data_IF_212247544845
#
_entry.id   IF_212247544845
#
_cell.length_a   1.000
_cell.length_b   1.000
_cell.length_c   1.000
_cell.angle_alpha   90.00
_cell.angle_beta   90.00
_cell.angle_gamma   90.00
#
_symmetry.space_group_name_H-M   'P 1'
#
loop_
_entity.id
_entity.type
_entity.pdbx_description
1 polymer ?
#
# COMPACT_ATOMS: atom_id res chain seq x y z
N UNK A 1 29.84 -15.36 -24.40
CA UNK A 1 29.26 -14.39 -22.79
C UNK A 1 27.65 -14.56 -23.30
N UNK A 2 26.48 -15.24 -22.87
CA UNK A 2 25.79 -14.68 -23.37
C UNK A 2 24.65 -13.51 -23.30
N UNK A 3 25.48 -12.47 -22.03
CA UNK A 3 24.51 -10.94 -22.51
C UNK A 3 25.51 -10.41 -23.44
N UNK A 4 26.82 -10.35 -23.56
CA UNK A 4 27.40 -9.74 -24.54
C UNK A 4 26.94 -10.03 -26.34
N UNK A 5 25.92 -11.10 -26.51
CA UNK A 5 25.04 -11.62 -27.65
C UNK A 5 24.10 -11.23 -27.68
N UNK A 6 23.52 -11.48 -26.98
CA UNK A 6 22.46 -10.53 -26.49
C UNK A 6 22.08 -9.35 -26.58
N UNK A 7 23.07 -8.52 -26.26
CA UNK A 7 22.83 -6.81 -26.51
C UNK A 7 23.32 -6.04 -27.45
N UNK A 8 23.61 -7.10 -28.54
CA UNK A 8 23.86 -6.55 -29.97
C UNK A 8 21.75 -6.37 -30.61
N UNK A 9 20.78 -6.71 -29.86
CA UNK A 9 19.50 -7.00 -29.73
C UNK A 9 18.71 -6.10 -28.78
N UNK A 10 19.02 -4.89 -28.49
CA UNK A 10 18.52 -4.07 -27.14
C UNK A 10 16.49 -4.36 -27.02
N UNK A 11 16.12 -4.62 -28.59
CA UNK A 11 14.56 -5.09 -28.00
C UNK A 11 14.32 -6.97 -27.01
N UNK A 12 15.82 -7.78 -27.25
CA UNK A 12 15.52 -8.75 -26.67
C UNK A 12 15.81 -8.99 -25.13
N UNK A 13 16.80 -7.66 -24.93
CA UNK A 13 17.39 -7.43 -23.76
C UNK A 13 15.98 -6.95 -23.05
N UNK A 14 15.41 -5.83 -23.83
CA UNK A 14 14.49 -5.10 -22.89
C UNK A 14 13.23 -6.26 -22.46
N UNK A 15 12.82 -7.01 -23.20
CA UNK A 15 11.88 -8.20 -23.22
C UNK A 15 12.48 -8.98 -22.19
N UNK A 16 13.59 -9.78 -22.50
CA UNK A 16 14.03 -10.49 -21.09
C UNK A 16 13.80 -10.07 -19.57
N UNK A 17 13.77 -8.22 -19.52
CA UNK A 17 14.00 -7.78 -18.19
C UNK A 17 12.57 -8.04 -17.55
N UNK A 18 11.25 -7.89 -18.61
CA UNK A 18 9.88 -8.74 -17.96
C UNK A 18 10.08 -9.36 -16.88
N UNK A 19 10.50 -11.15 -17.23
CA UNK A 19 10.47 -11.83 -16.25
C UNK A 19 11.83 -12.04 -15.34
N UNK A 20 12.53 -10.73 -15.02
CA UNK A 20 13.52 -10.83 -14.43
C UNK A 20 13.19 -10.49 -12.87
N UNK A 21 13.19 -10.79 -11.82
CA UNK A 21 12.63 -10.23 -10.15
C UNK A 21 13.84 -8.58 -10.29
N UNK A 22 12.91 -7.86 -9.51
CA UNK A 22 13.43 -6.73 -9.43
C UNK A 22 15.12 -6.32 -8.40
N UNK A 23 15.16 -7.35 -8.00
CA UNK A 23 16.96 -7.38 -7.54
C UNK A 23 17.72 -8.16 -8.04
N UNK A 24 17.50 -9.30 -9.00
CA UNK A 24 18.47 -9.71 -10.13
C UNK A 24 18.51 -8.32 -11.21
N UNK A 25 17.06 -8.06 -11.94
CA UNK A 25 17.63 -7.20 -12.78
C UNK A 25 18.30 -5.73 -11.95
N UNK A 26 18.24 -5.39 -10.58
CA UNK A 26 19.00 -4.13 -10.31
C UNK A 26 20.45 -4.81 -10.24
N UNK A 27 21.05 -5.91 -9.84
CA UNK A 27 22.56 -6.76 -10.00
C UNK A 27 22.73 -6.83 -11.84
N UNK A 28 22.30 -7.28 -12.41
CA UNK A 28 22.66 -7.21 -13.82
C UNK A 28 22.73 -5.73 -14.36
N UNK A 29 21.64 -4.96 -14.17
CA UNK A 29 21.95 -3.17 -14.23
C UNK A 29 23.24 -3.02 -13.58
N UNK A 30 23.95 -3.71 -12.88
CA UNK A 30 25.14 -2.67 -12.11
C UNK A 30 26.40 -3.58 -12.38
N UNK A 31 26.74 -4.66 -12.97
CA UNK A 31 27.45 -5.49 -13.25
C UNK A 31 27.58 -5.67 -14.82
N UNK A 32 26.51 -5.50 -15.72
CA UNK A 32 26.95 -5.54 -17.28
C UNK A 32 26.65 -4.19 -18.14
N UNK A 33 28.04 -3.65 -18.11
CA UNK A 33 27.90 -2.17 -19.29
C UNK A 33 26.67 -2.54 -20.32
N UNK A 34 26.39 -3.66 -21.41
CA UNK A 34 25.84 -3.12 -22.35
C UNK A 34 24.69 -3.07 -21.93
N UNK A 35 23.86 -3.69 -20.86
CA UNK A 35 22.79 -4.25 -19.99
C UNK A 35 22.21 -2.55 -19.24
N UNK A 36 23.50 -2.22 -18.98
CA UNK A 36 23.33 -0.35 -17.66
C UNK A 36 22.74 0.26 -19.27
N UNK A 37 23.49 0.46 -20.38
CA UNK A 37 23.78 1.45 -21.69
C UNK A 37 22.01 1.55 -22.30
N UNK A 38 21.59 0.20 -22.39
CA UNK A 38 20.66 -0.32 -23.15
C UNK A 38 19.48 0.36 -22.44
N UNK A 39 19.72 -0.46 -21.00
CA UNK A 39 18.12 0.47 -19.89
C UNK A 39 18.27 2.15 -19.54
N UNK A 40 19.78 2.26 -19.95
CA UNK A 40 19.63 3.87 -19.61
C UNK A 40 19.11 4.62 -21.10
N UNK A 41 19.31 4.52 -22.03
CA UNK A 41 18.74 4.43 -23.15
C UNK A 41 16.81 4.39 -23.20
N UNK A 42 16.56 3.57 -22.61
CA UNK A 42 14.95 3.18 -22.61
C UNK A 42 14.47 3.15 -21.16
N UNK A 43 15.25 3.87 -20.24
CA UNK A 43 14.56 3.74 -18.87
C UNK A 43 13.15 3.39 -18.52
N UNK A 44 12.51 4.80 -18.72
CA UNK A 44 10.98 4.93 -18.90
C UNK A 44 10.62 3.86 -19.46
N UNK A 45 10.64 2.84 -20.83
CA UNK A 45 10.42 1.69 -21.33
C UNK A 45 10.09 0.48 -20.33
N UNK A 46 11.60 0.44 -19.98
CA UNK A 46 11.81 -0.97 -18.91
C UNK A 46 11.25 -0.90 -17.90
N UNK A 47 11.16 0.43 -16.91
CA UNK A 47 10.50 -0.02 -15.80
C UNK A 47 9.09 -0.15 -15.76
N UNK A 48 8.17 0.66 -17.31
CA UNK A 48 6.82 0.73 -17.10
C UNK A 48 6.62 -0.73 -17.65
N UNK A 49 7.05 -1.17 -18.43
CA UNK A 49 6.84 -2.50 -19.21
C UNK A 49 7.12 -3.54 -18.20
N UNK A 50 8.67 -3.66 -17.40
CA UNK A 50 8.40 -4.73 -16.16
C UNK A 50 7.08 -4.25 -14.98
N UNK A 51 7.08 -3.57 -14.52
CA UNK A 51 5.86 -2.79 -13.86
C UNK A 51 4.66 -3.24 -14.18
N UNK A 52 4.00 -3.27 -15.59
CA UNK A 52 3.05 -3.96 -16.40
C UNK A 52 2.71 -4.87 -16.09
N UNK A 53 4.03 -5.98 -16.23
CA UNK A 53 4.15 -7.09 -16.50
C UNK A 53 3.86 -8.21 -15.22
N UNK A 54 4.11 -7.31 -14.19
CA UNK A 54 4.56 -8.02 -12.79
C UNK A 54 3.56 -7.48 -11.61
N UNK A 55 2.84 -6.44 -12.31
CA UNK A 55 1.65 -5.69 -11.36
C UNK A 55 1.06 -4.41 -12.07
N UNK A 56 0.14 -5.17 -13.00
CA UNK A 56 -0.76 -4.35 -13.81
C UNK A 56 -1.71 -3.37 -13.46
N UNK A 57 -2.19 -3.98 -12.03
CA UNK A 57 -2.71 -2.60 -11.73
C UNK A 57 -1.84 -1.60 -10.99
N UNK A 58 -1.15 -2.22 -9.90
CA UNK A 58 -0.35 -1.29 -9.42
C UNK A 58 0.44 -0.19 -9.96
N UNK A 59 0.98 -0.50 -11.38
CA UNK A 59 1.79 -0.10 -12.43
C UNK A 59 0.58 1.37 -11.92
N UNK A 60 -0.44 1.22 -12.54
CA UNK A 60 -1.50 2.09 -13.46
C UNK A 60 -1.76 3.40 -11.54
N UNK A 61 -2.01 2.85 -10.54
CA UNK A 61 -2.25 3.10 -9.39
C UNK A 61 -1.11 3.93 -9.04
N UNK A 62 -0.23 3.50 -9.07
CA UNK A 62 1.32 4.11 -8.41
C UNK A 62 2.16 4.57 -9.37
N UNK A 63 1.46 5.84 -10.65
CA UNK A 63 1.95 6.15 -11.23
C UNK A 63 3.06 7.04 -10.93
N UNK A 64 4.63 7.01 -11.55
CA UNK A 64 5.90 7.21 -11.14
C UNK A 64 5.92 8.96 -11.06
N UNK A 65 4.51 9.60 -12.00
CA UNK A 65 4.98 11.06 -11.89
C UNK A 65 4.27 11.38 -10.26
N UNK A 66 3.65 10.59 -9.73
CA UNK A 66 3.41 10.91 -8.07
C UNK A 66 4.41 10.39 -6.89
N UNK A 67 5.19 10.27 -7.51
CA UNK A 67 6.49 9.37 -6.68
C UNK A 67 8.02 9.68 -7.09
N UNK A 68 8.06 11.55 -7.40
CA UNK A 68 9.18 12.07 -7.76
C UNK A 68 10.82 12.16 -7.24
N UNK A 69 10.71 11.64 -5.59
CA UNK A 69 11.39 10.79 -4.94
C UNK A 69 12.07 9.43 -5.41
N UNK A 70 11.42 8.77 -6.19
CA UNK A 70 11.50 7.83 -6.76
C UNK A 70 11.80 7.38 -8.29
N UNK A 71 12.26 8.65 -9.03
CA UNK A 71 12.52 8.81 -10.26
C UNK A 71 14.22 9.68 -10.10
N UNK A 72 14.53 9.54 -11.59
CA UNK A 72 15.94 10.04 -11.67
C UNK A 72 16.18 10.71 -12.66
N UNK A 73 16.61 11.99 -12.97
CA UNK A 73 16.91 12.77 -13.97
C UNK A 73 17.09 11.05 -15.52
N UNK A 74 16.60 11.51 -16.47
CA UNK A 74 17.06 10.55 -17.85
C UNK A 74 18.46 10.77 -18.05
N UNK A 75 18.67 9.96 -17.77
CA UNK A 75 20.46 8.95 -18.29
C UNK A 75 20.63 9.57 -19.33
N UNK A 76 20.06 9.79 -20.39
CA UNK A 76 20.18 10.28 -21.80
C UNK A 76 19.89 11.61 -22.03
N UNK A 77 19.73 12.44 -20.51
CA UNK A 77 19.51 14.02 -20.50
C UNK A 77 18.46 14.43 -21.60
N UNK A 78 17.11 13.96 -21.64
CA UNK A 78 16.03 14.08 -23.11
C UNK A 78 15.62 15.37 -22.17
N UNK A 79 15.21 16.07 -23.03
CA UNK A 79 14.63 17.45 -22.24
C UNK A 79 12.99 16.97 -21.69
N UNK A 80 12.75 18.22 -20.70
CA UNK A 80 11.11 17.87 -20.02
C UNK A 80 10.12 18.88 -21.46
N UNK A 81 8.69 18.06 -21.00
CA UNK A 81 8.28 18.08 -22.65
C UNK A 81 8.06 19.63 -21.91
N UNK A 82 7.76 20.37 -20.92
CA UNK A 82 6.92 21.48 -20.59
C UNK A 82 7.85 22.70 -20.32
N UNK A 83 9.21 21.90 -19.69
CA UNK A 83 10.11 22.92 -19.04
C UNK A 83 11.28 23.28 -19.68
N UNK A 84 11.60 24.48 -20.40
CA UNK A 84 12.76 25.09 -21.15
C UNK A 84 13.80 24.61 -20.06
N UNK A 85 14.88 24.06 -20.82
CA UNK A 85 15.92 23.95 -20.31
C UNK A 85 16.28 22.82 -19.00
N UNK A 86 15.31 22.30 -18.46
CA UNK A 86 15.19 21.13 -17.65
C UNK A 86 15.28 19.42 -18.05
N UNK A 87 15.86 18.99 -17.90
CA UNK A 87 15.61 17.37 -18.04
C UNK A 87 14.76 16.87 -17.35
N UNK A 88 14.08 16.30 -18.03
CA UNK A 88 12.77 15.34 -17.56
C UNK A 88 13.19 14.19 -16.66
N UNK A 89 12.28 14.01 -15.47
CA UNK A 89 12.47 12.69 -14.47
C UNK A 89 11.64 11.70 -15.25
N UNK A 90 12.56 10.28 -14.71
CA UNK A 90 12.07 9.00 -15.56
C UNK A 90 12.02 8.30 -14.36
N UNK A 91 10.79 7.30 -14.40
CA UNK A 91 10.66 6.44 -13.15
C UNK A 91 12.44 5.32 -13.07
N UNK A 92 12.73 5.14 -11.96
CA UNK A 92 13.73 4.66 -11.64
C UNK A 92 13.42 3.30 -11.15
N UNK A 93 14.61 2.14 -10.87
CA UNK A 93 14.93 0.97 -9.94
C UNK A 93 13.33 1.13 -8.65
N UNK A 94 13.93 2.36 -7.61
CA UNK A 94 13.63 2.12 -6.95
C UNK A 94 11.62 2.62 -6.86
N UNK A 95 11.49 3.31 -8.02
CA UNK A 95 9.99 3.36 -8.32
C UNK A 95 9.35 1.51 -8.55
N UNK A 96 10.10 1.19 -9.76
CA UNK A 96 9.63 -0.34 -9.82
C UNK A 96 9.70 -1.06 -8.65
N UNK A 97 11.13 -1.21 -7.57
CA UNK A 97 10.50 -2.14 -6.15
C UNK A 97 9.40 -1.53 -5.30
N UNK A 98 8.98 -0.52 -5.61
CA UNK A 98 8.12 0.77 -4.84
C UNK A 98 6.78 -0.20 -5.29
N UNK A 99 6.29 -0.49 -6.72
CA UNK A 99 5.06 -0.61 -7.21
C UNK A 99 5.03 -2.33 -7.18
N UNK A 100 5.98 -2.91 -7.10
CA UNK A 100 6.44 -4.43 -6.51
C UNK A 100 6.03 -4.71 -5.63
N UNK A 101 6.83 -4.22 -4.27
CA UNK A 101 6.30 -4.62 -3.06
C UNK A 101 4.64 -3.92 -2.37
N UNK A 102 4.38 -3.39 -3.25
CA UNK A 102 2.68 -2.74 -2.76
C UNK A 102 2.00 -4.12 -3.28
N UNK A 103 2.04 -4.06 -4.60
CA UNK A 103 1.58 -5.71 -5.23
C UNK A 103 2.04 -6.65 -4.21
N UNK A 104 2.98 -6.91 -4.34
CA UNK A 104 3.09 -8.43 -3.39
C UNK A 104 2.46 -7.49 -1.34
N UNK A 105 2.37 -6.77 -1.04
CA UNK A 105 1.90 -6.65 0.05
C UNK A 105 0.81 -6.37 0.37
N UNK A 106 0.02 -6.24 -0.76
CA UNK A 106 -2.10 -6.25 -0.56
C UNK A 106 -2.22 -7.50 -0.94
N UNK A 107 -1.89 -8.18 -1.95
CA UNK A 107 -2.10 -9.80 -1.80
C UNK A 107 -2.00 -10.22 -0.48
N UNK A 108 -0.59 -10.32 -0.28
CA UNK A 108 -0.11 -10.45 1.09
C UNK A 108 -1.44 -10.39 2.55
N UNK A 109 -1.43 -9.14 2.05
CA UNK A 109 -2.72 -8.95 3.34
C UNK A 109 -4.08 -9.74 2.97
N UNK A 110 -4.12 -9.85 1.95
CA UNK A 110 -5.63 -11.03 1.69
C UNK A 110 -5.63 -12.26 1.67
N UNK A 111 -4.51 -12.93 1.41
CA UNK A 111 -3.69 -13.53 1.65
C UNK A 111 -3.68 -14.48 3.60
N UNK A 112 -3.33 -13.62 3.98
CA UNK A 112 -3.55 -13.44 5.35
C UNK A 112 -4.94 -13.56 6.10
N UNK A 113 -5.64 -12.45 5.42
CA UNK A 113 -7.18 -12.57 5.51
C UNK A 113 -7.38 -13.55 5.29
N UNK A 114 -7.98 -14.42 4.58
CA UNK A 114 -8.02 -15.16 3.81
C UNK A 114 -7.97 -16.67 4.67
N UNK A 115 -6.42 -17.01 4.67
CA UNK A 115 -6.33 -18.18 5.80
C UNK A 115 -7.11 -18.00 7.32
N UNK A 116 -7.16 -17.09 7.90
CA UNK A 116 -8.25 -17.00 8.95
C UNK A 116 -9.84 -16.59 8.72
N UNK A 117 -10.14 -16.97 7.99
CA UNK A 117 -11.54 -16.89 7.29
C UNK A 117 -12.05 -16.20 7.09
N UNK A 118 -11.87 -14.66 6.73
CA UNK A 118 -11.99 -13.44 6.62
C UNK A 118 -11.86 -13.15 4.84
N UNK A 119 -12.52 -13.94 4.54
CA UNK A 119 -12.73 -13.72 2.75
C UNK A 119 -13.33 -12.30 2.53
N UNK A 120 -12.75 -12.18 1.00
CA UNK A 120 -12.84 -10.98 0.50
C UNK A 120 -13.19 -11.25 -1.31
N UNK A 121 -14.28 -10.02 -1.60
CA UNK A 121 -14.21 -10.29 -3.19
C UNK A 121 -12.86 -9.98 -4.10
N UNK A 122 -13.13 -10.26 -4.94
CA UNK A 122 -11.60 -10.11 -5.78
C UNK A 122 -11.57 -8.91 -5.90
N UNK A 123 -12.24 -7.86 -6.30
CA UNK A 123 -12.00 -6.04 -6.56
C UNK A 123 -11.69 -5.94 -5.17
N UNK A 124 -11.72 -6.33 -4.28
CA UNK A 124 -11.06 -5.96 -3.15
C UNK A 124 -9.35 -5.33 -2.71
N UNK A 125 -8.70 -5.86 -3.87
CA UNK A 125 -7.68 -6.13 -4.14
C UNK A 125 -7.42 -4.79 -5.22
N UNK A 126 -8.03 -4.33 -6.18
CA UNK A 126 -8.06 -2.61 -6.48
C UNK A 126 -8.34 -2.06 -5.34
N UNK A 127 -9.08 -1.99 -4.28
CA UNK A 127 -9.60 -0.94 -3.89
C UNK A 127 -8.46 -0.71 -2.42
N UNK A 128 -8.09 -1.69 -2.40
CA UNK A 128 -6.69 -2.02 -1.01
C UNK A 128 -5.57 -0.76 -1.96
N UNK A 129 -5.49 -0.61 -3.35
CA UNK A 129 -4.33 -0.17 -3.38
C UNK A 129 -4.80 1.01 -3.95
N UNK A 130 -5.82 1.60 -4.22
CA UNK A 130 -6.38 2.94 -4.28
C UNK A 130 -6.66 3.81 -2.87
N UNK A 131 -6.48 2.48 -1.92
CA UNK A 131 -6.51 3.30 -0.18
C UNK A 131 -5.14 3.57 -0.25
N UNK A 132 -4.29 2.24 -0.13
CA UNK A 132 -2.47 2.92 0.10
C UNK A 132 -2.48 4.14 -0.59
N UNK A 133 -2.78 4.23 -2.03
CA UNK A 133 -2.17 6.04 -2.84
C UNK A 133 -3.02 7.07 -2.10
N UNK A 134 -4.15 6.72 -1.40
CA UNK A 134 -4.84 7.64 -0.29
C UNK A 134 -3.80 8.12 0.79
N UNK A 135 -3.45 6.80 1.23
CA UNK A 135 -2.36 6.80 2.69
C UNK A 135 -0.91 7.41 2.85
N UNK A 136 -0.81 7.59 0.86
CA UNK A 136 0.49 8.31 0.62
C UNK A 136 0.49 9.84 0.95
N UNK A 137 -0.50 10.40 0.85
CA UNK A 137 -1.17 11.63 0.83
C UNK A 137 -1.04 12.07 1.89
N UNK A 138 -0.31 13.16 2.15
CA UNK A 138 0.06 14.02 3.53
C UNK A 138 -0.79 15.12 4.35
N UNK A 139 -1.78 15.49 3.36
CA UNK A 139 -3.19 16.20 3.54
C UNK A 139 -4.09 15.51 3.67
N UNK A 140 -5.36 16.10 4.85
CA UNK A 140 -6.04 15.57 4.72
C UNK A 140 -7.33 16.35 3.63
N UNK A 141 -7.30 17.30 3.46
CA UNK A 141 -7.86 17.91 2.30
C UNK A 141 -7.87 17.40 1.13
N UNK A 142 -6.49 17.08 0.56
CA UNK A 142 -6.36 15.89 -0.10
C UNK A 142 -6.51 14.70 -0.43
N UNK A 143 -6.55 14.25 0.56
CA UNK A 143 -7.45 12.79 0.76
C UNK A 143 -8.37 12.80 0.47
N UNK A 144 -9.65 14.00 0.89
CA UNK A 144 -10.81 13.97 0.76
C UNK A 144 -11.26 14.34 -0.49
N UNK A 145 -10.51 15.39 -0.97
CA UNK A 145 -10.57 15.50 -2.57
C UNK A 145 -10.51 14.43 -3.29
N UNK A 146 -9.94 13.25 -3.73
CA UNK A 146 -9.47 11.98 -3.92
C UNK A 146 -10.65 11.37 -3.72
N UNK A 147 -11.10 11.51 -2.50
CA UNK A 147 -12.00 10.26 -2.38
C UNK A 147 -13.68 10.93 -2.85
N UNK A 148 -13.21 12.32 -3.18
CA UNK A 148 -14.94 13.14 -3.81
C UNK A 148 -14.61 12.78 -5.33
N UNK A 149 -13.40 12.49 -6.05
CA UNK A 149 -13.59 12.01 -7.35
C UNK A 149 -13.93 10.62 -7.64
N UNK A 150 -14.51 10.78 -9.13
CA UNK A 150 -14.74 9.44 -9.81
C UNK A 150 -13.72 8.34 -9.43
N UNK A 151 -12.83 8.75 -8.80
CA UNK A 151 -11.42 7.87 -9.02
C UNK A 151 -11.93 6.49 -8.13
N UNK A 152 -12.45 6.89 -6.76
CA UNK A 152 -12.81 5.95 -6.00
C UNK A 152 -14.47 5.50 -6.40
N UNK A 153 -15.10 4.73 -6.90
CA UNK A 153 -16.50 3.73 -7.03
C UNK A 153 -16.91 3.52 -6.15
N UNK A 154 -18.41 3.78 -6.10
CA UNK A 154 -19.21 3.10 -5.11
C UNK A 154 -18.92 1.71 -4.34
N UNK A 155 -18.27 0.82 -5.38
CA UNK A 155 -17.67 -0.54 -4.90
C UNK A 155 -16.35 -0.15 -4.19
N UNK A 156 -15.80 0.42 -4.63
CA UNK A 156 -14.18 0.37 -3.28
C UNK A 156 -14.79 1.37 -2.43
N UNK A 157 -15.61 1.88 -2.30
CA UNK A 157 -15.83 2.45 -1.11
C UNK A 157 -16.40 1.69 -0.24
N UNK A 158 -17.66 0.80 -0.73
CA UNK A 158 -17.83 -0.31 0.23
C UNK A 158 -16.84 -1.96 0.23
N UNK A 159 -16.31 -1.84 -0.43
CA UNK A 159 -15.04 -2.47 -0.19
C UNK A 159 -14.08 -2.53 0.66
N UNK A 160 -13.93 -1.30 0.84
CA UNK A 160 -12.39 -0.74 2.22
C UNK A 160 -13.78 -0.67 3.29
N UNK A 161 -14.70 -0.34 3.11
CA UNK A 161 -15.55 -0.64 4.53
C UNK A 161 -16.11 -2.05 4.90
N UNK A 162 -15.75 -3.10 3.84
CA UNK A 162 -15.97 -4.50 4.53
C UNK A 162 -14.84 -4.93 4.39
N UNK A 163 -13.16 -4.26 3.94
CA UNK A 163 -12.13 -4.55 4.72
C UNK A 163 -11.93 -4.10 6.01
N UNK A 164 -12.16 -3.20 6.61
CA UNK A 164 -12.61 -2.25 7.74
C UNK A 164 -13.16 -3.49 9.06
N UNK A 165 -14.92 -3.37 8.71
CA UNK A 165 -15.60 -4.50 9.22
C UNK A 165 -14.77 -5.99 9.58
N UNK A 166 -13.95 -6.67 8.72
CA UNK A 166 -13.48 -8.06 8.76
C UNK A 166 -11.82 -7.51 9.16
N UNK A 167 -11.25 -6.74 9.17
CA UNK A 167 -9.99 -6.14 10.04
C UNK A 167 -10.50 -6.67 11.24
N UNK A 168 -11.76 -5.72 12.06
CA UNK A 168 -12.50 -5.63 13.54
C UNK A 168 -12.43 -7.03 13.86
N UNK A 169 -13.20 -7.73 12.88
CA UNK A 169 -13.35 -8.95 13.62
C UNK A 169 -12.19 -9.84 13.59
N UNK A 170 -10.98 -9.71 12.71
CA UNK A 170 -9.75 -10.28 13.39
C UNK A 170 -8.84 -9.77 14.25
N UNK A 171 -8.82 -8.50 14.61
CA UNK A 171 -8.08 -8.36 15.81
C UNK A 171 -9.26 -7.96 17.01
N UNK A 172 -10.17 -8.21 17.15
CA UNK A 172 -11.46 -8.72 18.11
C UNK A 172 -12.11 -9.93 18.18
N UNK A 173 -11.32 -10.72 19.28
CA UNK A 173 -12.76 -11.75 19.10
C UNK A 173 -14.15 -11.40 18.67
N UNK A 174 -15.25 -12.07 17.69
CA UNK A 174 -16.72 -11.64 18.11
C UNK A 174 -17.32 -12.46 18.87
N UNK A 175 -17.11 -12.96 19.89
CA UNK A 175 -17.91 -13.43 21.18
C UNK A 175 -17.25 -13.27 22.39
N UNK A 176 -15.85 -13.05 22.74
CA UNK A 176 -15.15 -12.62 23.85
C UNK A 176 -14.18 -11.44 23.48
N UNK A 177 -14.08 -10.74 22.85
CA UNK A 177 -13.07 -9.44 22.38
C UNK A 177 -13.67 -8.46 22.95
N UNK A 178 -12.60 -7.60 23.54
CA UNK A 178 -12.94 -6.39 24.13
C UNK A 178 -13.49 -5.39 23.36
N UNK A 179 -13.95 -5.86 22.27
CA UNK A 179 -14.26 -4.72 20.95
C UNK A 179 -13.87 -3.41 20.89
N UNK A 180 -12.35 -3.01 21.07
CA UNK A 180 -12.04 -1.90 20.70
C UNK A 180 -11.41 -2.23 19.27
N UNK A 181 -11.39 -1.03 19.11
CA UNK A 181 -10.87 -0.20 17.67
C UNK A 181 -9.13 -0.01 17.60
N UNK A 182 -8.91 0.54 18.60
CA UNK A 182 -7.49 0.69 18.71
C UNK A 182 -6.28 0.18 17.89
N UNK A 183 -6.29 -0.88 17.91
CA UNK A 183 -5.29 -1.57 16.96
C UNK A 183 -5.71 -1.63 15.74
N UNK A 184 -6.51 -1.38 14.89
CA UNK A 184 -7.16 -1.06 13.69
C UNK A 184 -6.96 0.14 13.46
N UNK A 185 -7.35 1.05 14.39
CA UNK A 185 -7.02 2.81 13.96
C UNK A 185 -5.31 2.98 13.64
N UNK A 186 -4.44 2.46 14.83
CA UNK A 186 -3.08 2.46 15.21
C UNK A 186 -2.66 2.09 13.67
N UNK A 187 -3.03 0.58 13.00
CA UNK A 187 -1.99 0.29 11.87
C UNK A 187 -3.13 0.99 10.71
N UNK A 188 -4.12 1.57 10.61
CA UNK A 188 -4.95 2.56 9.41
C UNK A 188 -4.68 3.87 9.72
N UNK A 189 -3.86 4.17 10.56
CA UNK A 189 -3.02 5.39 10.96
C UNK A 189 -2.00 5.57 10.35
N UNK A 190 -1.04 4.40 10.11
CA UNK A 190 0.46 4.40 9.51
C UNK A 190 0.60 4.69 8.25
N UNK A 191 1.65 5.18 7.71
CA UNK A 191 1.82 5.37 5.91
C UNK A 191 1.92 4.00 5.47
N UNK A 192 0.90 3.99 4.71
CA UNK A 192 1.00 2.91 3.72
C UNK A 192 0.55 1.59 4.65
N UNK A 193 0.13 0.44 4.02
CA UNK A 193 0.03 -1.11 4.36
C UNK A 193 1.19 -1.95 4.76
N UNK A 194 2.32 -1.59 4.86
CA UNK A 194 3.22 -2.35 5.21
C UNK A 194 3.09 -2.96 6.46
N UNK A 195 2.80 -1.90 7.52
CA UNK A 195 2.94 -2.21 8.93
C UNK A 195 1.85 -3.34 9.59
N UNK A 196 0.51 -2.94 8.57
CA UNK A 196 -0.38 -3.56 9.35
C UNK A 196 -0.07 -5.13 8.51
N UNK A 197 0.31 -5.28 7.17
CA UNK A 197 0.64 -6.85 6.55
C UNK A 197 1.64 -6.99 7.73
N UNK A 198 2.63 -6.87 8.04
CA UNK A 198 3.73 -7.21 9.23
C UNK A 198 3.16 -7.43 10.51
N UNK A 199 2.27 -6.85 10.96
CA UNK A 199 1.32 -7.40 11.98
C UNK A 199 0.56 -8.67 11.85
N UNK A 200 -0.04 -8.75 10.65
CA UNK A 200 -0.95 -9.67 10.00
C UNK A 200 0.02 -10.73 9.37
N UNK A 201 1.25 -10.68 9.32
CA UNK A 201 2.60 -11.81 9.05
C UNK A 201 3.00 -12.20 9.87
N UNK A 202 2.66 -11.63 11.03
CA UNK A 202 3.04 -11.78 12.75
C UNK A 202 5.32 -11.71 12.20
N UNK A 203 5.20 -10.46 11.53
CA UNK A 203 7.07 -10.63 11.18
C UNK A 203 7.13 -8.94 12.01
N UNK A 204 6.22 -8.45 12.63
CA UNK A 204 5.95 -7.41 13.33
C UNK A 204 5.02 -7.17 14.58
N UNK A 205 5.41 -6.17 15.27
CA UNK A 205 4.35 -6.14 16.50
C UNK A 205 4.11 -7.67 17.44
N UNK A 206 4.92 -8.22 17.27
CA UNK A 206 4.71 -9.46 17.66
C UNK A 206 4.97 -9.47 18.89
N UNK A 207 5.76 -8.27 20.20
CA UNK A 207 5.20 -8.06 21.47
C UNK A 207 4.51 -6.68 21.53
N UNK A 208 3.96 -6.77 22.46
CA UNK A 208 3.03 -5.46 23.70
C UNK A 208 3.86 -4.41 23.04
N UNK A 209 5.43 -4.56 23.57
CA UNK A 209 5.84 -3.06 23.85
C UNK A 209 6.10 -2.54 22.50
N UNK A 210 6.14 -3.13 21.51
CA UNK A 210 6.11 -2.85 19.79
C UNK A 210 5.06 -1.98 19.55
N UNK A 211 3.64 -2.78 19.96
CA UNK A 211 2.47 -1.98 19.68
C UNK A 211 2.59 -0.60 20.83
N UNK A 212 2.88 -0.73 21.73
CA UNK A 212 2.83 0.20 22.51
C UNK A 212 3.90 1.38 22.19
N UNK A 213 4.95 1.36 21.76
CA UNK A 213 5.90 1.91 21.14
C UNK A 213 4.94 2.71 19.90
N UNK A 214 4.36 2.51 19.17
CA UNK A 214 3.44 2.75 17.52
C UNK A 214 2.59 3.70 18.08
N UNK A 215 1.65 3.23 19.50
CA UNK A 215 0.88 3.83 19.72
C UNK A 215 1.35 5.45 20.51
N UNK A 216 1.95 5.75 21.33
CA UNK A 216 3.11 6.43 21.70
C UNK A 216 3.37 7.56 20.67
N UNK A 217 3.74 6.88 19.57
CA UNK A 217 4.12 7.46 18.04
C UNK A 217 2.65 8.16 17.51
N UNK A 218 2.04 7.76 17.40
CA UNK A 218 0.96 7.70 16.93
C UNK A 218 0.00 8.85 17.03
N UNK A 219 -0.94 8.95 18.36
CA UNK A 219 -1.55 9.46 19.09
C UNK A 219 -1.90 9.82 20.79
N UNK A 220 -0.69 9.51 21.50
CA UNK A 220 -0.49 9.36 22.48
C UNK A 220 -0.30 11.44 23.21
N UNK A 221 -0.98 11.41 24.05
CA UNK A 221 -0.95 12.79 24.79
C UNK A 221 0.05 12.55 25.90
N UNK A 222 1.12 13.66 25.91
CA UNK A 222 2.07 13.69 27.03
C UNK A 222 1.44 14.48 28.21
N UNK A 223 1.28 14.35 29.14
CA UNK A 223 1.26 14.87 30.34
C UNK A 223 2.37 16.01 30.76
N UNK A 224 2.14 17.21 30.89
CA UNK A 224 2.10 18.74 31.17
C UNK A 224 3.75 18.16 31.25
N UNK A 225 4.14 17.19 32.20
CA UNK A 225 5.43 17.27 32.98
C UNK A 225 5.52 16.69 32.24
N UNK A 226 5.86 15.68 30.91
CA UNK A 226 6.12 14.89 30.60
C UNK A 226 6.77 15.10 28.93
N UNK A 227 6.31 16.36 28.87
CA UNK A 227 6.87 16.49 27.59
C UNK A 227 8.45 16.69 26.73
N UNK A 228 8.87 16.95 28.07
CA UNK A 228 10.28 16.80 27.72
C UNK A 228 11.09 15.52 27.47
N UNK A 229 10.73 14.94 27.81
CA UNK A 229 11.30 13.49 28.54
C UNK A 229 10.82 12.15 27.10
N UNK A 230 11.83 11.28 27.59
CA UNK A 230 11.31 10.21 26.56
C UNK A 230 10.72 9.58 27.14
N UNK A 231 9.54 8.95 26.40
CA UNK A 231 8.52 8.28 26.89
C UNK A 231 8.58 6.78 26.37
N UNK A 232 9.01 5.69 26.71
CA UNK A 232 8.92 4.09 26.32
C UNK A 232 10.28 3.98 25.13
N UNK A 233 11.52 4.81 25.40
CA UNK A 233 12.60 5.18 24.87
C UNK A 233 12.47 5.41 23.10
N UNK A 234 11.05 6.61 23.19
CA UNK A 234 10.54 7.41 21.70
C UNK A 234 10.79 8.54 22.34
N UNK A 235 11.84 9.33 21.87
CA UNK A 235 12.54 11.04 21.41
C UNK A 235 10.86 11.95 21.84
N UNK A 236 11.42 12.79 22.75
CA UNK A 236 9.64 13.95 22.50
C UNK A 236 9.38 14.58 21.21
N UNK A 237 10.32 15.03 20.08
CA UNK A 237 9.82 15.06 19.34
C UNK A 237 8.82 14.21 18.21
N UNK A 238 8.64 13.01 18.53
CA UNK A 238 8.39 11.53 17.97
C UNK A 238 6.80 11.48 18.49
N UNK A 239 6.85 11.80 20.02
CA UNK A 239 5.32 11.28 20.45
C UNK A 239 3.84 11.89 20.04
N UNK A 240 3.29 11.18 19.82
CA UNK A 240 1.77 11.56 19.77
C UNK A 240 1.35 12.67 18.20
N UNK A 241 2.37 12.19 17.40
CA UNK A 241 2.32 13.63 16.17
C UNK A 241 2.01 12.65 14.78
N UNK A 242 2.40 11.30 15.10
CA UNK A 242 2.27 10.25 13.98
C UNK A 242 0.65 10.69 13.24
N UNK A 243 -0.30 10.85 14.01
CA UNK A 243 -1.64 11.18 13.53
C UNK A 243 -1.66 12.48 12.78
N UNK A 244 -0.94 13.24 12.81
CA UNK A 244 -1.09 14.43 11.81
C UNK A 244 -0.77 14.78 10.88
N UNK A 245 -1.30 15.56 9.85
CA UNK A 245 -0.75 16.05 8.78
C UNK A 245 0.51 15.97 8.48
N UNK A 246 1.31 16.05 7.29
CA UNK A 246 2.50 15.87 7.15
C UNK A 246 3.07 15.16 8.06
N UNK A 247 2.67 13.83 8.49
CA UNK A 247 3.13 12.91 9.60
C UNK A 247 3.64 13.39 10.44
N UNK A 248 3.23 13.83 10.93
CA UNK A 248 3.77 14.94 12.38
C UNK A 248 4.72 15.97 11.94
N UNK A 249 4.24 16.71 11.07
CA UNK A 249 4.85 18.23 10.89
C UNK A 249 3.79 19.05 10.94
N UNK A 250 2.70 18.53 10.79
CA UNK A 250 1.23 19.67 10.74
C UNK A 250 0.79 20.15 12.08
N UNK A 251 -0.79 19.96 12.19
CA UNK A 251 -1.18 20.41 13.54
C UNK A 251 -2.67 19.97 13.44
N UNK A 252 -3.21 19.12 12.13
CA UNK A 252 -4.29 18.90 11.95
C UNK A 252 -4.64 17.50 12.09
N UNK A 253 -5.40 16.84 11.99
CA UNK A 253 -5.54 15.25 12.00
C UNK A 253 -5.30 14.87 10.63
N UNK A 254 -4.28 13.80 9.87
CA UNK A 254 -4.69 13.34 9.03
C UNK A 254 -5.35 12.30 9.44
N UNK A 255 -6.50 12.03 8.40
CA UNK A 255 -7.75 11.28 8.16
C UNK A 255 -7.36 10.01 8.03
N UNK A 256 -7.75 9.03 8.87
CA UNK A 256 -7.19 7.81 8.29
C UNK A 256 -8.39 7.05 7.22
N UNK A 257 -7.72 6.03 6.23
CA UNK A 257 -8.97 5.48 5.66
C UNK A 257 -10.35 5.40 5.80
N UNK A 258 -10.42 4.33 7.20
CA UNK A 258 -11.75 4.37 7.88
C UNK A 258 -12.75 5.86 7.89
N UNK A 259 -12.23 6.32 8.51
CA UNK A 259 -12.64 7.83 8.93
C UNK A 259 -13.29 8.65 7.20
N UNK A 260 -12.06 8.26 6.09
CA UNK A 260 -12.48 9.06 4.98
C UNK A 260 -13.61 8.31 4.20
N UNK A 261 -13.64 6.58 4.07
CA UNK A 261 -14.87 5.78 3.77
C UNK A 261 -16.16 6.37 4.06
N UNK A 262 -16.27 6.19 5.60
CA UNK A 262 -17.46 6.61 6.37
C UNK A 262 -17.80 8.08 5.55
N UNK A 263 -17.39 9.07 5.95
CA UNK A 263 -17.50 10.26 5.48
C UNK A 263 -18.26 10.31 4.17
N UNK A 264 -17.49 9.25 2.67
CA UNK A 264 -17.21 9.64 1.22
C UNK A 264 -19.02 8.77 1.30
N UNK A 265 -18.89 7.72 2.19
CA UNK A 265 -20.69 7.14 2.02
C UNK A 265 -21.80 7.75 2.98
N UNK A 266 -21.35 8.49 3.50
CA UNK A 266 -22.23 9.62 3.89
C UNK A 266 -23.04 10.57 2.44
N UNK A 267 -21.79 11.23 2.26
CA UNK A 267 -21.87 11.76 0.79
C UNK A 267 -22.53 11.43 -0.30
N UNK A 268 -22.13 10.36 0.11
CA UNK A 268 -22.71 9.36 -1.54
C UNK A 268 -23.90 8.83 -1.45
N UNK A 269 -24.68 9.06 0.30
CA UNK A 269 -25.93 8.19 0.45
C UNK A 269 -25.76 6.27 0.38
N UNK A 270 -24.79 6.19 0.41
CA UNK A 270 -24.49 4.16 0.31
C UNK A 270 -25.31 3.41 0.96
N UNK A 271 -25.73 4.40 2.24
CA UNK A 271 -26.02 3.40 3.66
C UNK A 271 -25.53 1.98 3.75
N UNK A 272 -24.60 2.26 4.00
CA UNK A 272 -23.34 1.08 4.18
C UNK A 272 -23.62 0.21 5.69
N UNK A 273 -23.91 0.85 6.61
CA UNK A 273 -24.58 0.58 7.88
C UNK A 273 -25.69 -0.55 7.96
N UNK A 274 -26.84 -0.81 6.46
CA UNK A 274 -27.87 -1.48 6.34
C UNK A 274 -26.50 -2.72 5.84
N UNK A 275 -25.71 -2.65 5.85
CA UNK A 275 -24.68 -4.03 4.88
C UNK A 275 -23.69 -4.42 5.99
N UNK A 276 -23.48 -3.56 6.71
CA UNK A 276 -22.79 -4.13 7.63
C UNK A 276 -22.80 -5.99 7.96
N UNK A 277 -23.57 -6.12 8.35
CA UNK A 277 -24.28 -8.13 8.61
C UNK A 277 -23.50 -8.39 7.48
N UNK A 278 -24.51 -8.26 6.30
CA UNK A 278 -23.52 -9.02 4.90
C UNK A 278 -22.45 -8.90 4.80
N UNK A 279 -21.62 -7.48 5.18
CA UNK A 279 -20.26 -7.41 5.28
C UNK A 279 -19.42 -9.03 6.24
N UNK A 280 -19.89 -8.79 6.90
CA UNK A 280 -19.68 -9.33 8.25
C UNK A 280 -19.49 -11.43 7.35
N UNK A 281 -20.83 -11.73 7.12
CA UNK A 281 -21.15 -12.84 6.92
C UNK A 281 -21.05 -13.47 5.30
N UNK A 282 -20.16 -12.39 4.94
CA UNK A 282 -19.47 -12.16 2.94
C UNK A 282 -18.47 -13.93 3.19
N UNK A 283 -18.55 -14.07 2.78
CA UNK A 283 -17.34 -15.47 2.29
C UNK A 283 -17.00 -16.54 3.17
N UNK A 284 -18.38 -16.79 3.94
CA UNK A 284 -18.00 -17.64 5.56
C UNK A 284 -18.85 -18.39 4.85
N UNK A 285 -20.52 -18.40 4.23
CA UNK A 285 -21.70 -19.32 3.88
C UNK A 285 -21.96 -18.62 2.61
N UNK A 286 -21.95 -19.73 1.66
CA UNK A 286 -22.39 -19.69 -0.05
C UNK A 286 -24.17 -19.27 0.30
N UNK A 287 -24.40 -18.12 -0.78
CA UNK A 287 -25.76 -18.25 -0.38
C UNK A 287 -26.94 -18.54 -0.83
N UNK A 288 -26.58 -19.32 -1.72
CA UNK A 288 -26.73 -20.36 -2.40
C UNK A 288 -27.43 -22.08 -1.94
N UNK A 289 -26.14 -22.58 -1.51
CA UNK A 289 -26.08 -23.72 -1.14
C UNK A 289 -26.44 -23.97 0.58
N UNK A 290 -26.27 -22.36 1.21
CA UNK A 290 -26.10 -22.32 3.02
C UNK A 290 -24.65 -23.24 3.41
N UNK A 291 -23.47 -23.83 2.70
CA UNK A 291 -22.69 -24.43 3.22
C UNK A 291 -21.97 -23.37 3.81
N UNK A 292 -20.75 -23.72 4.58
CA UNK A 292 -19.39 -22.93 4.53
C UNK A 292 -19.06 -23.23 3.22
N UNK A 293 -17.47 -21.60 3.01
CA UNK A 293 -16.81 -21.88 1.92
C UNK A 293 -15.75 -21.54 2.01
N UNK A 294 -14.77 -22.69 2.07
CA UNK A 294 -13.41 -22.73 2.51
C UNK A 294 -12.36 -21.98 1.44
N UNK A 295 -11.74 -21.17 2.40
CA UNK A 295 -10.32 -20.48 1.25
C UNK A 295 -10.24 -21.42 0.26
N UNK A 296 -10.14 -20.52 -1.07
CA UNK A 296 -9.27 -21.02 -2.03
C UNK A 296 -7.77 -21.10 -2.04
N UNK A 297 -7.27 -21.61 -2.48
CA UNK A 297 -5.35 -22.02 -2.58
C UNK A 297 -4.99 -20.47 -3.26
N UNK A 298 -5.79 -19.75 -3.91
CA UNK A 298 -5.28 -18.58 -5.13
C UNK A 298 -5.89 -17.64 -4.12
N UNK A 299 -6.95 -17.69 -3.25
CA UNK A 299 -6.94 -16.53 -2.18
C UNK A 299 -6.11 -16.58 -0.66
N UNK A 300 -5.70 -17.72 -0.51
CA UNK A 300 -4.07 -18.03 0.46
C UNK A 300 -2.85 -17.81 -0.09
N UNK A 301 -2.71 -17.95 -1.55
CA UNK A 301 -1.27 -17.59 -1.74
C UNK A 301 -0.78 -16.47 -1.36
N UNK A 302 0.65 -16.78 -1.04
CA UNK A 302 1.55 -15.68 -0.49
C UNK A 302 3.15 -16.16 -1.42
N UNK A 303 3.71 -15.02 -1.82
CA UNK A 303 5.02 -15.53 -2.42
C UNK A 303 5.51 -15.12 -1.18
N UNK A 304 6.78 -16.56 -1.14
CA UNK A 304 7.92 -16.51 -0.59
C UNK A 304 8.88 -15.14 -0.42
N UNK A 305 9.34 -15.14 0.83
CA UNK A 305 9.98 -13.93 0.91
C UNK A 305 11.96 -13.87 -0.07
#
# INVERSE_FOLDING_TARGET
>A
DFFARISNSPELVIELMKYIDPASLLYLYSIHKDVNDIMNGHLTHCMSLCAKTVAPDSSRIFAFTLYESLCCPDPVKRPHPTKPNAVRMVPSLRWLQMVVHREKTVRDILACMARQGHRMPPEMKLALKKMWLVMDIATTARRAQVMHSGYFTALDIFNIQMFVVKLDMRFNDPIEGPGEDHLRNLMLGQRGLTPLCKLLKRTAFTDIGEVVRAVIRYDWVAKPEHRHYSIFGIPPEEVGIGHLEGWGKGRVHLYRPDELVVREAVRRRLDLKNHIMGMMLWGYVDPLSGQDTPATEEEMYMSDD
#
